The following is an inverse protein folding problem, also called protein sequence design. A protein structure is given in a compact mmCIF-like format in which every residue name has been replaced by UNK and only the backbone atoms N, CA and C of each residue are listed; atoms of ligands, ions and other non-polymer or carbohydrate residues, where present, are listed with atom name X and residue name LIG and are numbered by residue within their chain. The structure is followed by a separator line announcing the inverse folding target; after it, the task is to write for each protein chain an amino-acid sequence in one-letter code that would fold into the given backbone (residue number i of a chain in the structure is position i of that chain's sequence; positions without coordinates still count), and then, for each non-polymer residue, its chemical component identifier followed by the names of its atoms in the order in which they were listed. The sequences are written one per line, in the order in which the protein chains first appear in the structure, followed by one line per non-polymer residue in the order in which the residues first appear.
data_IF_378843025615
#
_entry.id   IF_378843025615
#
_cell.length_a   1.000
_cell.length_b   1.000
_cell.length_c   1.000
_cell.angle_alpha   90.00
_cell.angle_beta   90.00
_cell.angle_gamma   90.00
#
_symmetry.space_group_name_H-M   'P 1'
#
loop_
_entity.id
_entity.type
_entity.pdbx_description
1 polymer ?
#
# COMPACT_ATOMS: atom_id res chain seq x y z
N UNK A 1 3.72 17.58 -14.72
CA UNK A 1 2.59 17.02 -15.11
C UNK A 1 2.35 15.73 -14.87
N UNK A 2 3.32 14.62 -15.93
CA UNK A 2 3.82 13.37 -15.46
C UNK A 2 3.51 12.26 -14.00
N UNK A 3 4.59 12.88 -13.42
CA UNK A 3 4.11 12.73 -11.87
C UNK A 3 3.12 13.07 -11.09
N UNK A 4 2.34 14.00 -11.22
CA UNK A 4 0.78 14.61 -10.88
C UNK A 4 -0.20 12.97 -11.21
N UNK A 5 0.31 12.95 -12.43
CA UNK A 5 -1.09 11.94 -13.13
C UNK A 5 -0.69 10.62 -12.98
N UNK A 6 0.83 10.39 -12.66
CA UNK A 6 1.32 9.03 -11.80
C UNK A 6 0.61 8.88 -10.70
N UNK A 7 1.00 9.92 -9.54
CA UNK A 7 0.27 10.11 -8.30
C UNK A 7 -1.27 10.02 -8.48
N UNK A 8 -1.75 10.41 -8.95
CA UNK A 8 -3.71 10.16 -9.06
C UNK A 8 -3.83 8.63 -9.48
N UNK A 9 -3.36 8.02 -10.24
CA UNK A 9 -3.25 6.64 -10.72
C UNK A 9 -3.20 5.62 -9.82
N UNK A 10 -1.74 5.85 -9.00
CA UNK A 10 -1.38 5.20 -8.01
C UNK A 10 -2.37 5.16 -7.19
N UNK A 11 -2.83 6.02 -6.45
CA UNK A 11 -3.70 6.61 -5.28
C UNK A 11 -5.10 5.68 -6.11
N UNK A 12 -5.74 5.65 -7.48
CA UNK A 12 -6.89 5.55 -7.94
C UNK A 12 -6.62 3.52 -8.07
N UNK A 13 -5.48 2.99 -8.00
CA UNK A 13 -4.89 1.82 -8.43
C UNK A 13 -5.45 1.33 -7.04
N UNK A 14 -4.83 1.91 -5.51
CA UNK A 14 -4.74 1.55 -4.56
C UNK A 14 -6.38 1.51 -3.71
N UNK A 15 -7.30 2.86 -4.02
CA UNK A 15 -8.48 2.46 -3.74
C UNK A 15 -9.09 1.51 -4.40
N UNK A 16 -9.02 1.31 -5.59
CA UNK A 16 -9.55 0.64 -7.08
C UNK A 16 -9.62 -0.81 -6.48
N UNK A 17 -8.43 -1.06 -6.80
CA UNK A 17 -8.37 -2.89 -6.76
C UNK A 17 -7.97 -3.01 -5.44
N UNK A 18 -7.85 -2.31 -4.49
CA UNK A 18 -7.88 -2.78 -2.92
C UNK A 18 -9.26 -2.94 -2.26
N UNK A 19 -10.35 -2.77 -2.84
CA UNK A 19 -11.82 -2.29 -2.67
C UNK A 19 -12.31 -3.81 -3.29
N UNK A 20 -11.74 -3.70 -4.93
CA UNK A 20 -12.45 -5.13 -5.45
C UNK A 20 -11.55 -6.63 -5.08
N UNK A 21 -10.13 -6.63 -4.60
CA UNK A 21 -9.51 -7.94 -4.36
C UNK A 21 -10.31 -8.08 -2.65
N UNK A 22 -9.89 -7.18 -2.24
CA UNK A 22 -10.64 -7.16 -0.57
C UNK A 22 -12.02 -8.55 -0.90
N UNK A 23 -12.81 -7.84 -1.34
CA UNK A 23 -14.59 -8.12 -1.71
C UNK A 23 -14.31 -9.87 -2.35
N UNK A 24 -13.82 -9.86 -3.64
CA UNK A 24 -13.23 -11.21 -3.60
C UNK A 24 -12.61 -11.86 -3.18
N UNK A 25 -11.40 -11.36 -2.26
CA UNK A 25 -11.09 -12.15 -1.26
C UNK A 25 -12.05 -12.99 0.17
N UNK A 26 -12.81 -12.19 0.27
CA UNK A 26 -13.90 -12.28 1.50
C UNK A 26 -15.10 -12.96 1.31
N UNK A 27 -15.01 -13.11 -0.59
CA UNK A 27 -16.65 -13.32 -0.98
C UNK A 27 -16.22 -15.41 -0.97
N UNK A 28 -14.76 -15.47 -1.12
CA UNK A 28 -13.63 -16.76 -0.79
C UNK A 28 -14.32 -17.82 0.19
N UNK A 29 -14.52 -16.67 1.21
CA UNK A 29 -14.95 -17.29 2.68
C UNK A 29 -16.33 -18.04 2.91
N UNK A 30 -16.52 -19.49 3.00
CA UNK A 30 -18.03 -20.17 2.53
C UNK A 30 -18.50 -19.84 4.52
N UNK A 31 -17.42 -19.45 5.21
CA UNK A 31 -18.97 -18.97 6.20
C UNK A 31 -18.20 -17.81 6.59
N UNK A 32 -18.93 -16.71 7.18
CA UNK A 32 -18.88 -15.55 7.23
C UNK A 32 -18.01 -15.85 9.63
N UNK A 33 -18.56 -16.95 10.16
CA UNK A 33 -17.91 -16.98 11.39
C UNK A 33 -16.81 -18.03 11.29
N UNK A 34 -16.09 -18.06 10.43
CA UNK A 34 -14.98 -19.01 10.69
C UNK A 34 -13.78 -18.13 10.48
N UNK A 35 -13.90 -17.08 10.13
CA UNK A 35 -12.28 -16.40 10.11
C UNK A 35 -12.70 -14.86 11.43
N UNK A 36 -12.00 -14.90 12.40
CA UNK A 36 -11.67 -13.80 13.48
C UNK A 36 -11.92 -12.44 12.45
N UNK A 37 -12.28 -11.43 12.78
CA UNK A 37 -12.26 -9.97 12.22
C UNK A 37 -11.17 -9.27 11.83
N UNK A 38 -10.14 -10.01 13.59
CA UNK A 38 -8.69 -9.01 13.19
C UNK A 38 -8.16 -9.73 11.71
N UNK A 39 -8.54 -11.02 11.70
CA UNK A 39 -7.83 -11.57 10.93
C UNK A 39 -8.08 -11.43 9.26
N UNK A 40 -9.38 -11.04 9.04
CA UNK A 40 -9.77 -9.90 7.75
C UNK A 40 -9.46 -8.82 7.35
N UNK A 41 -9.02 -7.76 8.78
CA UNK A 41 -8.37 -6.74 8.93
C UNK A 41 -7.03 -7.06 8.10
N UNK A 42 -5.91 -7.65 8.91
CA UNK A 42 -4.66 -8.19 8.49
C UNK A 42 -4.81 -8.46 7.35
N UNK A 43 -5.58 -9.55 6.84
CA UNK A 43 -5.58 -10.18 5.23
C UNK A 43 -5.69 -8.57 4.93
N UNK A 44 -6.96 -7.38 4.70
CA UNK A 44 -7.29 -6.33 3.86
C UNK A 44 -5.85 -5.56 3.93
N UNK A 45 -5.13 -5.54 5.18
CA UNK A 45 -4.44 -4.28 4.96
C UNK A 45 -2.73 -5.39 4.55
N UNK A 46 -2.62 -6.31 4.17
CA UNK A 46 -1.76 -7.06 3.07
C UNK A 46 -2.25 -6.51 1.73
N UNK A 47 -3.46 -6.69 1.74
CA UNK A 47 -3.55 -6.58 0.13
C UNK A 47 -3.21 -5.22 -0.58
N UNK A 48 -3.83 -4.50 0.39
CA UNK A 48 -3.37 -2.63 0.43
C UNK A 48 -1.88 -2.27 0.61
N UNK A 49 -1.16 -3.20 1.31
CA UNK A 49 0.16 -3.22 1.21
C UNK A 49 0.92 -3.29 0.01
N UNK A 50 1.14 -4.47 -0.21
CA UNK A 50 1.14 -5.06 -2.15
C UNK A 50 0.98 -4.44 -2.84
N UNK A 51 -0.53 -3.15 -2.86
CA UNK A 51 -0.67 -2.67 -3.89
C UNK A 51 0.13 -1.66 -4.17
N UNK A 52 0.28 -0.80 -3.11
CA UNK A 52 1.29 0.31 -2.40
C UNK A 52 2.80 -0.05 -2.82
N UNK A 53 3.04 -1.14 -2.42
CA UNK A 53 4.77 -1.50 -2.52
C UNK A 53 4.77 -1.77 -3.89
N UNK A 54 3.92 -2.28 -4.80
CA UNK A 54 4.52 -2.88 -6.22
C UNK A 54 3.97 -1.99 -6.97
N UNK A 55 3.03 -0.81 -6.57
CA UNK A 55 2.91 0.41 -7.72
C UNK A 55 4.19 1.27 -7.71
N UNK A 56 4.61 1.49 -6.01
CA UNK A 56 5.66 2.12 -5.79
C UNK A 56 6.96 1.75 -6.72
N UNK A 57 7.29 0.41 -6.31
CA UNK A 57 8.37 -0.37 -7.19
C UNK A 57 8.62 -0.34 -8.38
N UNK A 58 7.15 -0.61 -9.23
CA UNK A 58 7.22 -0.33 -10.77
C UNK A 58 7.16 1.10 -11.03
N UNK A 59 7.61 2.15 -10.51
CA UNK A 59 7.46 3.60 -10.71
C UNK A 59 8.90 3.91 -10.16
N UNK A 60 9.72 3.28 -9.36
CA UNK A 60 10.82 3.67 -9.07
C UNK A 60 11.70 2.76 -10.45
N UNK A 61 11.63 1.11 -10.28
CA UNK A 61 12.15 0.35 -11.17
C UNK A 61 12.30 0.46 -12.77
N UNK A 62 11.07 0.87 -13.49
CA UNK A 62 11.11 0.72 -14.72
C UNK A 62 10.73 2.40 -15.46
N UNK A 63 10.14 3.61 -14.29
CA UNK A 63 9.88 4.49 -15.21
C UNK A 63 10.70 5.69 -14.62
N UNK A 64 11.29 5.93 -13.14
CA UNK A 64 12.38 6.02 -13.21
C UNK A 64 14.08 5.91 -13.18
N UNK A 65 13.69 4.84 -14.40
CA UNK A 65 15.23 3.67 -14.48
C UNK A 65 16.70 4.46 -15.15
N UNK A 66 16.42 5.89 -15.14
CA UNK A 66 17.56 6.80 -15.79
C UNK A 66 18.32 7.44 -14.73
N UNK A 67 18.34 6.94 -13.13
CA UNK A 67 19.13 8.03 -12.39
C UNK A 67 20.05 7.40 -11.58
N UNK A 68 21.48 8.00 -11.68
CA UNK A 68 22.75 6.92 -10.99
C UNK A 68 22.59 7.53 -9.63
N UNK A 69 22.73 6.92 -8.98
CA UNK A 69 23.35 6.88 -7.78
C UNK A 69 22.40 7.32 -6.08
N UNK A 70 21.24 6.83 -6.18
CA UNK A 70 20.36 7.38 -4.95
C UNK A 70 19.23 6.35 -4.68
N UNK A 71 20.01 4.67 -4.35
CA UNK A 71 19.07 3.61 -3.50
C UNK A 71 17.98 3.48 -2.21
N UNK A 72 18.47 5.08 -1.44
CA UNK A 72 17.83 5.34 -0.37
C UNK A 72 17.05 5.19 -0.40
N UNK A 73 16.18 6.81 -1.47
CA UNK A 73 15.11 7.33 -1.79
C UNK A 73 14.03 6.10 -2.62
N UNK A 74 14.74 4.63 -2.93
CA UNK A 74 14.14 3.74 -3.52
C UNK A 74 13.11 2.99 -2.28
N UNK A 75 13.98 3.08 -1.38
CA UNK A 75 13.57 1.95 -0.53
C UNK A 75 12.49 2.51 0.93
N UNK A 76 12.56 4.14 1.33
CA UNK A 76 11.82 4.99 1.79
C UNK A 76 10.38 4.35 1.91
N UNK A 77 9.98 4.42 0.74
CA UNK A 77 8.36 4.53 0.33
C UNK A 77 8.15 3.08 0.61
N UNK A 78 9.01 2.29 0.47
CA UNK A 78 8.33 0.27 0.23
C UNK A 78 8.87 0.44 1.73
N UNK A 79 9.76 0.84 2.43
CA UNK A 79 9.75 0.39 4.05
C UNK A 79 8.55 1.20 4.75
N UNK A 80 8.02 2.58 4.73
CA UNK A 80 7.23 3.08 5.04
C UNK A 80 5.93 1.90 5.26
N UNK A 81 5.39 1.71 3.41
CA UNK A 81 4.52 0.83 3.84
C UNK A 81 4.53 -0.77 4.75
N UNK A 82 5.77 -1.31 4.72
CA UNK A 82 6.10 -2.49 5.35
C UNK A 82 5.73 -1.89 6.96
N UNK A 83 6.94 -1.00 7.30
CA UNK A 83 6.72 -0.53 8.80
C UNK A 83 5.23 -0.37 9.09
N UNK A 84 4.52 0.37 8.60
CA UNK A 84 3.07 0.17 8.69
C UNK A 84 2.36 -0.92 8.34
N UNK A 85 2.11 -1.94 7.47
CA UNK A 85 1.59 -3.44 8.03
C UNK A 85 2.02 -3.48 9.12
N UNK A 86 3.56 -3.66 9.58
CA UNK A 86 4.12 -4.22 10.61
C UNK A 86 2.93 -3.41 12.29
N UNK A 87 3.07 -1.88 12.46
CA UNK A 87 2.49 -1.69 13.05
C UNK A 87 0.73 -1.90 13.19
N UNK A 88 0.18 -1.89 12.49
CA UNK A 88 -1.09 -2.47 12.36
C UNK A 88 -1.39 -3.53 12.73
N UNK A 89 -0.51 -4.64 12.38
CA UNK A 89 -0.67 -6.15 13.01
C UNK A 89 -0.14 -6.74 14.14
N UNK A 90 0.69 -5.30 14.95
CA UNK A 90 1.42 -5.67 16.11
C UNK A 90 0.38 -5.03 17.08
N UNK A 91 -0.05 -3.93 16.63
CA UNK A 91 -0.75 -3.07 17.97
C UNK A 91 -1.97 -4.08 18.12
N UNK A 92 -2.79 -3.28 19.11
CA UNK A 92 -4.46 -2.98 19.49
C UNK A 92 -4.99 -2.55 18.19
N UNK A 93 -5.84 -3.59 17.34
CA UNK A 93 -6.69 -3.20 16.34
C UNK A 93 -7.58 -2.14 16.65
N UNK A 94 -7.22 -1.02 15.86
CA UNK A 94 -8.61 0.54 16.81
C UNK A 94 -8.44 1.25 14.64
N UNK A 95 -9.63 1.59 14.67
CA UNK A 95 -9.95 2.60 13.52
C UNK A 95 -9.05 3.83 12.81
N UNK A 96 -8.57 4.37 14.10
CA UNK A 96 -7.29 5.37 13.87
C UNK A 96 -6.50 4.82 13.32
N UNK A 97 -5.96 3.66 14.03
CA UNK A 97 -4.59 2.69 13.35
C UNK A 97 -5.07 2.00 11.78
N UNK A 98 -5.90 2.21 11.67
CA UNK A 98 -6.00 1.43 10.26
C UNK A 98 -5.99 3.08 8.90
N UNK A 99 -6.76 3.70 9.76
CA UNK A 99 -6.57 5.13 9.30
C UNK A 99 -5.42 5.76 8.95
N UNK A 100 -4.33 5.27 10.17
CA UNK A 100 -3.39 5.59 9.73
C UNK A 100 -2.41 4.85 9.00
N UNK A 101 -2.76 3.47 9.10
CA UNK A 101 -2.35 2.99 7.71
C UNK A 101 -2.08 2.83 6.33
N UNK A 102 -3.70 3.19 5.87
CA UNK A 102 -4.49 4.07 4.97
C UNK A 102 -3.60 5.08 4.39
N UNK A 103 -3.12 6.26 5.25
CA UNK A 103 -2.54 7.49 5.24
C UNK A 103 -1.20 7.27 4.60
N UNK A 104 -0.45 6.51 5.43
CA UNK A 104 0.90 6.15 5.23
C UNK A 104 1.19 5.38 3.92
N UNK A 105 0.21 4.52 3.80
CA UNK A 105 0.34 4.02 2.14
C UNK A 105 0.28 4.80 0.89
N UNK A 106 -0.82 5.78 1.43
CA UNK A 106 -0.88 6.91 0.52
C UNK A 106 0.25 8.07 0.55
N UNK A 107 0.71 8.11 1.37
CA UNK A 107 2.00 9.05 1.68
C UNK A 107 3.51 8.47 0.78
N UNK A 108 3.17 7.05 1.10
CA UNK A 108 4.02 6.25 0.07
C UNK A 108 4.10 5.83 -1.18
N UNK A 109 3.29 6.47 -1.67
CA UNK A 109 2.65 6.47 -3.06
C UNK A 109 3.15 7.57 -3.84
N UNK A 110 2.81 8.95 -2.92
CA UNK A 110 3.07 10.12 -3.43
C UNK A 110 4.57 10.50 -3.25
N UNK A 111 5.48 10.03 -2.11
CA UNK A 111 6.56 9.96 -2.00
C UNK A 111 7.25 9.08 -3.13
N UNK A 112 6.89 8.14 -3.34
CA UNK A 112 7.30 6.87 -4.51
C UNK A 112 7.12 7.81 -5.79
N UNK A 113 6.41 8.79 -5.75
CA UNK A 113 6.37 9.33 -7.65
C UNK A 113 7.04 10.76 -7.41
N UNK A 114 7.49 11.32 -6.63
CA UNK A 114 7.78 12.55 -6.21
C UNK A 114 9.33 12.63 -5.81
N UNK A 115 9.60 11.38 -5.42
CA UNK A 115 11.04 11.22 -5.27
C UNK A 115 11.76 10.65 -6.58
N UNK A 116 11.81 12.12 -7.55
CA UNK A 116 12.81 11.93 -8.31
C UNK A 116 14.14 12.21 -7.84
N UNK A 117 14.89 11.42 -8.11
CA UNK A 117 16.37 11.55 -7.85
C UNK A 117 16.56 13.24 -7.95
#
# INVERSE_FOLDING_TARGET
MKKFLLTILGIAIYILLGWLIKDIVSANYSNPMDMLVSDMIKHEALIYCILAVGYVFVIQCFVYQNSDGNEAGMWLPIGLCVASYFLLTTLSLSSGLIIAYNLLNVIAIVIGCYMDK
#
